data_IF_772092549893
#
_entry.id   IF_772092549893
#
_cell.length_a   1.000
_cell.length_b   1.000
_cell.length_c   1.000
_cell.angle_alpha   90.00
_cell.angle_beta   90.00
_cell.angle_gamma   90.00
#
_symmetry.space_group_name_H-M   'P 1'
#
loop_
_entity.id
_entity.type
_entity.pdbx_description
1 polymer ?
#
# COMPACT_ATOMS: atom_id res chain seq x y z
N UNK A 1 8.24 24.60 -11.91
CA UNK A 1 7.60 23.96 -13.11
C UNK A 1 8.15 22.95 -13.61
N UNK A 2 10.08 22.51 -13.46
CA UNK A 2 10.69 21.41 -14.21
C UNK A 2 10.19 20.35 -12.89
N UNK A 3 10.00 20.50 -11.58
CA UNK A 3 9.73 19.42 -10.47
C UNK A 3 8.55 18.88 -10.78
N UNK A 4 7.31 19.69 -10.72
CA UNK A 4 5.99 19.43 -11.37
C UNK A 4 5.89 18.15 -12.70
N UNK A 5 6.67 18.43 -13.62
CA UNK A 5 6.82 17.91 -14.69
C UNK A 5 7.59 16.56 -14.55
N UNK A 6 8.40 16.39 -13.52
CA UNK A 6 8.72 15.13 -13.15
C UNK A 6 7.68 14.56 -12.44
N UNK A 7 6.98 14.78 -11.81
CA UNK A 7 6.62 13.77 -10.87
C UNK A 7 5.30 13.58 -11.72
N UNK A 8 4.65 14.63 -12.68
CA UNK A 8 3.71 14.12 -13.53
C UNK A 8 4.18 13.17 -14.55
N UNK A 9 5.67 13.39 -15.21
CA UNK A 9 5.97 12.40 -16.03
C UNK A 9 5.78 10.87 -15.00
N UNK A 10 6.54 10.45 -14.21
CA UNK A 10 7.01 9.46 -13.39
C UNK A 10 4.99 9.36 -13.24
N UNK A 11 4.47 9.47 -12.53
CA UNK A 11 3.16 9.09 -12.66
C UNK A 11 2.37 8.61 -14.01
N UNK A 12 2.42 9.49 -14.90
CA UNK A 12 2.47 8.80 -16.32
C UNK A 12 2.60 7.63 -16.69
N UNK A 13 4.24 7.14 -15.79
CA UNK A 13 4.71 5.95 -16.16
C UNK A 13 4.72 5.12 -15.88
N UNK A 14 4.44 4.89 -14.43
CA UNK A 14 3.76 4.43 -13.43
C UNK A 14 2.87 3.95 -14.02
N UNK A 15 1.67 4.81 -14.30
CA UNK A 15 0.01 4.41 -14.86
C UNK A 15 0.14 3.45 -15.99
N UNK A 16 1.20 3.48 -16.76
CA UNK A 16 0.75 2.65 -18.40
C UNK A 16 1.81 1.64 -18.10
N UNK A 17 2.72 1.73 -16.88
CA UNK A 17 3.42 0.66 -16.96
C UNK A 17 3.11 -0.66 -16.36
N UNK A 18 2.15 0.05 -15.12
CA UNK A 18 1.43 -0.85 -13.84
C UNK A 18 0.28 -1.98 -14.60
N UNK A 19 -0.34 -0.77 -15.75
CA UNK A 19 -2.17 -0.97 -16.50
C UNK A 19 -1.41 -2.30 -16.99
N UNK A 20 0.09 -1.75 -18.25
CA UNK A 20 0.12 -2.70 -18.93
C UNK A 20 0.69 -4.39 -18.45
N UNK A 21 1.38 -3.96 -17.29
CA UNK A 21 1.88 -5.14 -16.44
C UNK A 21 0.81 -5.98 -15.75
N UNK A 22 -0.38 -5.16 -14.98
CA UNK A 22 -1.36 -5.84 -14.59
C UNK A 22 -2.41 -6.37 -15.74
N UNK A 23 -2.15 -5.87 -16.98
CA UNK A 23 -2.73 -6.67 -18.04
C UNK A 23 -2.53 -8.02 -18.72
N UNK A 24 -0.42 -8.38 -18.41
CA UNK A 24 -0.65 -9.39 -19.09
C UNK A 24 -1.02 -10.68 -18.54
N UNK A 25 -1.31 -10.82 -17.27
CA UNK A 25 -1.96 -11.85 -17.38
C UNK A 25 -3.59 -12.26 -18.36
N UNK A 26 -4.19 -11.63 -18.15
CA UNK A 26 -5.31 -11.63 -18.68
C UNK A 26 -5.30 -11.62 -20.50
N UNK A 27 -3.87 -11.26 -21.00
CA UNK A 27 -4.22 -11.44 -22.30
C UNK A 27 -3.56 -13.07 -22.99
N UNK A 28 -2.99 -13.51 -21.63
CA UNK A 28 -1.69 -14.73 -22.23
C UNK A 28 -2.40 -15.83 -21.91
N UNK A 29 -3.03 -16.73 -22.06
CA UNK A 29 -2.94 -18.16 -21.45
C UNK A 29 -2.13 -18.82 -20.71
N UNK A 30 -1.91 -18.39 -19.39
CA UNK A 30 -0.41 -19.19 -18.88
C UNK A 30 -1.39 -20.66 -18.11
N UNK A 31 -0.49 -21.74 -18.22
CA UNK A 31 -0.46 -22.85 -17.31
C UNK A 31 -0.74 -22.19 -16.15
N UNK A 32 -1.40 -23.15 -14.92
CA UNK A 32 -2.06 -22.81 -13.74
C UNK A 32 -0.44 -23.14 -13.05
N UNK A 33 0.47 -23.97 -13.46
CA UNK A 33 1.88 -23.76 -13.10
C UNK A 33 2.85 -22.47 -13.17
N UNK A 34 2.36 -22.16 -14.20
CA UNK A 34 3.08 -20.58 -14.81
C UNK A 34 3.08 -19.37 -13.94
N UNK A 35 1.20 -19.25 -13.86
CA UNK A 35 0.38 -18.90 -13.07
C UNK A 35 1.01 -18.50 -11.34
N UNK A 36 0.77 -19.44 -11.13
CA UNK A 36 2.08 -20.02 -9.14
C UNK A 36 2.91 -18.97 -9.69
N UNK A 37 4.10 -19.51 -10.50
CA UNK A 37 5.48 -19.20 -10.85
C UNK A 37 5.37 -17.26 -10.42
N UNK A 38 4.55 -16.66 -11.38
CA UNK A 38 4.54 -15.38 -11.80
C UNK A 38 4.11 -14.93 -10.24
N UNK A 39 2.96 -15.20 -9.66
CA UNK A 39 2.28 -14.97 -8.28
C UNK A 39 3.18 -14.61 -7.21
N UNK A 40 4.16 -16.39 -6.75
CA UNK A 40 5.60 -16.36 -5.96
C UNK A 40 6.58 -15.41 -6.25
N UNK A 41 6.74 -14.70 -8.08
CA UNK A 41 7.42 -14.01 -8.13
C UNK A 41 7.31 -12.82 -7.61
N UNK A 42 5.84 -11.98 -7.84
CA UNK A 42 5.34 -11.10 -7.60
C UNK A 42 5.13 -10.89 -6.13
N UNK A 43 5.15 -11.69 -5.55
CA UNK A 43 4.62 -11.58 -4.13
C UNK A 43 6.03 -11.51 -3.60
N UNK A 44 7.05 -12.14 -3.76
CA UNK A 44 8.79 -11.96 -3.66
C UNK A 44 9.38 -9.98 -3.86
N UNK A 45 8.49 -9.94 -4.94
CA UNK A 45 8.93 -8.36 -5.20
C UNK A 45 8.24 -7.58 -4.50
N UNK A 46 6.73 -7.48 -3.90
CA UNK A 46 6.03 -6.90 -3.24
C UNK A 46 6.91 -6.30 -2.12
N UNK A 47 7.30 -7.95 -1.27
CA UNK A 47 7.69 -8.00 0.46
C UNK A 47 9.16 -7.50 0.21
N UNK A 48 10.02 -7.54 -1.36
CA UNK A 48 11.81 -6.98 -1.14
C UNK A 48 11.23 -5.22 -1.42
N UNK A 49 10.32 -5.01 -2.30
CA UNK A 49 10.20 -3.80 -2.20
C UNK A 49 9.69 -2.91 -0.51
N UNK A 50 8.81 -3.73 0.17
CA UNK A 50 8.10 -3.03 1.55
C UNK A 50 9.33 -3.15 1.85
N UNK A 51 10.05 -3.90 2.18
CA UNK A 51 11.66 -3.96 2.94
C UNK A 51 12.36 -3.33 2.91
N UNK A 52 13.17 -3.06 1.55
CA UNK A 52 14.36 -2.71 0.95
C UNK A 52 14.06 -1.23 0.64
N UNK A 53 12.83 -0.66 0.44
CA UNK A 53 12.61 0.79 0.06
C UNK A 53 11.55 1.22 0.85
N UNK A 54 10.21 1.15 0.87
CA UNK A 54 9.05 1.56 1.25
C UNK A 54 9.55 1.74 3.29
N UNK A 55 9.76 0.91 4.11
CA UNK A 55 10.42 0.84 5.09
C UNK A 55 11.27 1.85 5.28
N UNK A 56 12.09 1.70 4.62
CA UNK A 56 13.00 2.74 5.19
C UNK A 56 13.35 4.12 4.58
N UNK A 57 12.40 4.12 3.73
CA UNK A 57 12.31 5.70 3.20
C UNK A 57 10.69 6.40 4.18
N UNK A 58 10.04 5.60 4.90
CA UNK A 58 8.91 5.96 5.70
C UNK A 58 9.34 6.19 7.17
N UNK A 59 10.70 5.38 7.62
CA UNK A 59 11.40 5.64 8.44
C UNK A 59 12.05 6.93 8.38
N UNK A 60 12.77 7.42 7.48
CA UNK A 60 13.51 8.12 6.96
C UNK A 60 12.89 9.51 7.36
N UNK A 61 11.77 9.66 6.64
CA UNK A 61 10.37 10.58 6.57
C UNK A 61 9.83 10.79 7.83
N UNK A 62 9.45 10.03 8.47
CA UNK A 62 8.54 9.91 9.81
C UNK A 62 9.63 10.99 11.05
N UNK A 63 11.38 10.01 11.13
CA UNK A 63 12.09 10.75 11.87
C UNK A 63 12.66 12.38 11.79
N UNK A 64 12.63 12.89 10.11
CA UNK A 64 13.32 14.31 9.80
C UNK A 64 11.95 15.03 10.24
N UNK A 65 10.65 14.60 10.78
CA UNK A 65 9.55 15.40 11.09
C UNK A 65 9.51 15.94 12.57
N UNK A 66 10.12 14.63 13.11
CA UNK A 66 10.74 14.59 14.43
C UNK A 66 11.63 15.83 15.27
N UNK A 67 12.06 16.50 14.50
CA UNK A 67 13.57 17.37 14.50
C UNK A 67 12.50 18.88 14.96
N UNK A 68 11.81 19.21 16.07
CA UNK A 68 11.17 20.15 16.25
C UNK A 68 12.14 21.42 15.62
N UNK A 69 11.41 22.35 15.17
CA UNK A 69 11.07 23.92 14.78
C UNK A 69 10.62 24.20 15.52
N UNK A 70 11.19 25.27 16.54
CA UNK A 70 10.58 26.10 17.87
C UNK A 70 9.82 26.88 16.80
N UNK A 71 8.29 26.89 17.06
CA UNK A 71 7.50 27.96 16.04
C UNK A 71 6.26 28.02 17.84
N UNK A 72 6.50 29.03 18.22
CA UNK A 72 5.01 29.33 19.63
C UNK A 72 3.59 28.88 19.69
N UNK A 73 2.87 28.42 20.14
CA UNK A 73 1.32 28.80 20.67
C UNK A 73 0.67 27.86 20.57
N UNK A 74 0.20 27.51 21.84
CA UNK A 74 -1.24 27.33 22.57
C UNK A 74 -2.00 26.26 21.96
N UNK A 75 -1.56 24.87 21.79
CA UNK A 75 -2.58 24.06 22.13
C UNK A 75 -2.17 23.09 23.06
N UNK A 76 -2.41 22.41 24.24
CA UNK A 76 -2.09 21.32 25.03
C UNK A 76 -2.47 19.75 24.58
N UNK A 77 -1.51 19.48 23.46
CA UNK A 77 -1.34 18.17 23.43
C UNK A 77 -0.53 17.76 24.01
N UNK A 78 -0.44 16.75 25.13
CA UNK A 78 0.90 15.96 26.22
C UNK A 78 1.21 14.75 25.05
N UNK A 79 1.81 15.16 24.18
CA UNK A 79 2.92 14.29 23.43
C UNK A 79 3.75 14.05 23.97
N UNK A 80 3.98 13.09 25.17
CA UNK A 80 5.30 11.98 25.47
C UNK A 80 6.14 11.52 24.29
N UNK A 81 7.30 12.53 24.07
CA UNK A 81 8.33 12.08 22.98
C UNK A 81 8.40 10.33 22.87
N UNK A 82 7.88 9.51 22.08
CA UNK A 82 7.72 8.31 22.00
C UNK A 82 9.03 8.41 21.09
N UNK A 83 10.22 7.48 21.27
CA UNK A 83 11.04 6.79 20.78
C UNK A 83 10.30 6.68 19.33
N UNK A 84 11.05 7.24 18.33
CA UNK A 84 10.44 7.65 16.76
C UNK A 84 10.33 6.15 16.17
N UNK A 85 11.11 4.98 16.94
CA UNK A 85 10.75 3.57 16.48
C UNK A 85 9.52 2.94 16.58
N UNK A 86 8.95 3.58 17.89
CA UNK A 86 7.60 3.42 18.41
C UNK A 86 6.70 3.71 17.85
N UNK A 87 6.44 4.97 16.95
CA UNK A 87 5.64 5.48 16.30
C UNK A 87 5.42 4.52 14.82
N UNK A 88 6.60 4.31 14.25
CA UNK A 88 6.64 3.67 13.25
C UNK A 88 6.05 1.77 13.46
N UNK A 89 6.54 1.60 14.88
CA UNK A 89 5.81 0.36 15.23
C UNK A 89 4.59 0.31 14.99
N UNK A 90 4.00 1.33 15.81
CA UNK A 90 2.55 1.47 15.60
C UNK A 90 1.86 1.65 14.14
N UNK A 91 2.52 2.55 13.29
CA UNK A 91 1.91 2.81 11.80
C UNK A 91 2.13 1.40 11.27
N UNK A 92 2.81 0.65 11.50
CA UNK A 92 2.80 -0.79 10.30
C UNK A 92 1.68 -1.34 10.57
N UNK A 93 2.18 -1.59 12.57
CA UNK A 93 0.77 -2.70 12.82
C UNK A 93 -0.18 -1.81 12.66
N UNK A 94 -0.99 -1.04 12.55
CA UNK A 94 -2.32 -0.41 12.22
C UNK A 94 -2.50 -0.80 10.41
N UNK A 95 -1.63 -0.66 10.10
CA UNK A 95 -1.72 -0.70 8.23
C UNK A 95 -2.04 -1.99 8.14
N UNK A 96 -1.08 -2.81 8.69
CA UNK A 96 -1.14 -4.44 8.78
C UNK A 96 -2.77 -4.92 9.11
N UNK A 97 -3.39 -3.98 10.50
CA UNK A 97 -4.66 -4.57 10.84
C UNK A 97 -5.84 -4.18 10.42
N UNK A 98 -5.66 -2.78 8.93
CA UNK A 98 -6.23 -2.38 8.41
C UNK A 98 -6.54 -3.24 7.22
N UNK A 99 -5.30 -3.80 6.38
CA UNK A 99 -5.64 -4.59 5.74
C UNK A 99 -6.31 -5.65 5.34
N UNK A 100 -5.68 -6.08 7.23
CA UNK A 100 -6.41 -7.32 7.60
C UNK A 100 -8.26 -7.16 7.82
N UNK A 101 -8.58 -6.39 8.11
CA UNK A 101 -10.36 -5.89 8.43
C UNK A 101 -10.94 -5.61 7.07
N UNK A 102 -10.02 -5.15 6.43
CA UNK A 102 -10.82 -5.26 4.84
C UNK A 102 -10.98 -6.20 4.39
N UNK A 103 -10.15 -7.05 4.15
CA UNK A 103 -9.80 -8.40 4.24
C UNK A 103 -11.24 -9.43 4.65
N UNK A 104 -11.49 -9.36 6.21
CA UNK A 104 -12.54 -9.86 6.99
C UNK A 104 -13.92 -9.65 6.91
N UNK A 105 -13.74 -7.83 6.12
CA UNK A 105 -15.23 -7.63 5.87
C UNK A 105 -15.69 -7.80 4.40
N UNK A 106 -14.41 -8.00 3.84
CA UNK A 106 -15.02 -8.74 2.28
C UNK A 106 -15.22 -9.85 2.05
N UNK A 107 -14.35 -11.05 3.06
CA UNK A 107 -15.38 -12.11 3.10
C UNK A 107 -16.37 -12.27 3.90
N UNK A 108 -16.57 -11.86 4.90
CA UNK A 108 -17.74 -11.87 5.88
C UNK A 108 -19.39 -11.42 5.14
N UNK A 109 -19.39 -10.30 4.25
CA UNK A 109 -20.31 -10.08 3.39
C UNK A 109 -20.11 -10.67 1.79
N UNK A 110 -19.39 -11.87 1.39
CA UNK A 110 -19.59 -12.38 0.34
C UNK A 110 -20.68 -13.72 0.75
N UNK A 111 -20.50 -14.03 1.97
CA UNK A 111 -21.85 -15.32 2.14
C UNK A 111 -23.24 -14.95 2.41
N UNK A 112 -23.37 -13.52 2.60
CA UNK A 112 -24.72 -13.23 2.47
C UNK A 112 -25.54 -11.94 1.30
N UNK A 113 -24.91 -11.98 0.32
CA UNK A 113 -24.83 -10.91 -0.80
C UNK A 113 -25.42 -11.76 -2.15
N UNK A 114 -26.18 -10.77 -2.82
CA UNK A 114 -26.74 -10.81 -4.17
C UNK A 114 -25.49 -10.87 -5.64
N UNK A 115 -25.86 -11.92 -6.46
CA UNK A 115 -24.77 -11.66 -7.47
C UNK A 115 -24.40 -10.23 -8.49
N UNK A 116 -24.95 -9.69 -7.89
CA UNK A 116 -24.76 -7.88 -8.09
C UNK A 116 -23.02 -7.11 -7.30
N UNK A 117 -23.51 -7.91 -6.18
CA UNK A 117 -22.67 -7.17 -5.02
C UNK A 117 -21.27 -7.64 -4.79
N UNK A 118 -21.35 -9.10 -5.31
CA UNK A 118 -20.08 -9.68 -5.41
C UNK A 118 -18.90 -8.60 -6.07
N UNK A 119 -19.33 -8.13 -7.31
CA UNK A 119 -18.11 -7.26 -8.25
C UNK A 119 -17.78 -6.22 -7.30
N UNK A 120 -18.51 -5.64 -6.47
CA UNK A 120 -17.79 -4.43 -5.94
C UNK A 120 -16.62 -4.72 -4.26
N UNK A 121 -17.25 -5.76 -4.25
CA UNK A 121 -16.27 -6.78 -3.57
C UNK A 121 -15.07 -7.20 -3.82
N UNK A 122 -15.07 -7.82 -4.44
CA UNK A 122 -13.96 -8.28 -5.67
C UNK A 122 -12.91 -7.14 -6.29
N UNK A 123 -13.60 -5.94 -6.56
CA UNK A 123 -12.77 -4.69 -6.77
C UNK A 123 -12.19 -3.87 -5.14
N UNK A 124 -12.74 -4.17 -4.48
CA UNK A 124 -12.28 -3.43 -3.25
C UNK A 124 -11.06 -4.60 -2.94
N UNK A 125 -11.58 -5.81 -2.78
CA UNK A 125 -10.51 -6.89 -2.44
C UNK A 125 -8.72 -6.65 -3.20
N UNK A 126 -9.31 -6.23 -4.97
CA UNK A 126 -7.95 -6.13 -5.29
C UNK A 126 -7.33 -4.84 -5.19
N UNK A 127 -8.32 -3.63 -4.63
CA UNK A 127 -7.82 -2.00 -4.80
C UNK A 127 -6.86 -1.81 -3.63
N UNK A 128 -7.41 -2.73 -2.37
CA UNK A 128 -6.49 -2.99 -1.11
C UNK A 128 -5.10 -3.93 -1.29
N UNK A 129 -5.25 -5.02 -2.26
CA UNK A 129 -4.13 -5.19 -2.24
C UNK A 129 -3.36 -4.86 -3.09
N UNK A 130 -3.38 -4.16 -4.20
CA UNK A 130 -2.71 -3.24 -5.37
C UNK A 130 -2.28 -1.73 -4.17
N UNK A 131 -2.16 -1.80 -2.85
CA UNK A 131 -1.45 -0.49 -2.13
C UNK A 131 -0.88 -0.85 -0.87
#
# INVERSE_FOLDING_TARGET
MEETFMLISLAVVMLIGSYMAGSIPLFINFSESKLKKVTVFGSGLLVGTALAVIIPEGVRSLTSVTHPKEVNDSAAVNHKHGDPFSVIGFSLVLGFVFMLLVEQVSQSRNESLNPAERNVTATVGLVVHAA
#
